data_IF_637446295892
#
_entry.id   IF_637446295892
#
_cell.length_a   1.000
_cell.length_b   1.000
_cell.length_c   1.000
_cell.angle_alpha   90.00
_cell.angle_beta   90.00
_cell.angle_gamma   90.00
#
_symmetry.space_group_name_H-M   'P 1'
#
loop_
_entity.id
_entity.type
_entity.pdbx_description
1 polymer ?
#
# COMPACT_ATOMS: atom_id res chain seq x y z
N UNK A 1 11.41 -11.42 21.98
CA UNK A 1 10.37 -11.54 21.32
C UNK A 1 10.87 -12.19 19.56
N UNK A 2 10.18 -13.11 19.48
CA UNK A 2 10.48 -14.02 18.14
C UNK A 2 10.94 -13.19 17.05
N UNK A 3 11.85 -13.12 16.27
CA UNK A 3 12.20 -12.48 15.21
C UNK A 3 11.15 -12.58 14.24
N UNK A 4 10.65 -13.68 14.17
CA UNK A 4 9.44 -14.19 12.77
C UNK A 4 8.34 -13.57 13.24
N UNK A 5 7.97 -13.62 14.80
CA UNK A 5 6.98 -13.05 15.20
C UNK A 5 6.58 -11.45 14.86
N UNK A 6 7.87 -10.71 15.39
CA UNK A 6 8.25 -8.93 14.87
C UNK A 6 7.84 -8.60 13.46
N UNK A 7 8.63 -9.54 12.77
CA UNK A 7 8.86 -8.90 11.32
C UNK A 7 7.00 -9.24 11.37
N UNK A 8 6.43 -10.34 11.33
CA UNK A 8 4.81 -10.54 10.63
C UNK A 8 3.91 -9.14 11.38
N UNK A 9 3.99 -8.65 12.88
CA UNK A 9 3.21 -7.62 13.11
C UNK A 9 3.79 -6.44 12.57
N UNK A 10 5.27 -6.48 12.15
CA UNK A 10 5.48 -5.05 11.33
C UNK A 10 4.93 -5.11 10.16
N UNK A 11 5.12 -6.40 9.33
CA UNK A 11 4.57 -6.24 8.04
C UNK A 11 2.91 -5.79 7.86
N UNK A 12 2.10 -6.62 9.20
CA UNK A 12 0.53 -5.91 9.44
C UNK A 12 0.50 -4.41 9.27
N UNK A 13 1.14 -4.16 10.30
CA UNK A 13 1.16 -2.79 10.70
C UNK A 13 1.46 -1.74 9.85
N UNK A 14 2.09 -2.00 9.23
CA UNK A 14 2.90 -1.35 7.78
C UNK A 14 2.09 -0.83 6.92
N UNK A 15 1.17 -2.37 6.25
CA UNK A 15 0.15 -2.72 5.31
C UNK A 15 -1.24 -1.63 5.71
N UNK A 16 -1.59 -2.09 7.08
CA UNK A 16 -2.38 -1.60 7.53
C UNK A 16 -2.71 0.58 7.95
N UNK A 17 -1.26 0.45 8.28
CA UNK A 17 -0.97 2.41 7.92
C UNK A 17 -1.39 2.52 5.99
N UNK A 18 -0.72 1.86 5.47
CA UNK A 18 -1.17 2.10 3.78
C UNK A 18 -2.16 2.16 3.88
N UNK A 19 -3.24 0.88 4.00
CA UNK A 19 -4.77 1.05 3.91
C UNK A 19 -5.66 2.62 4.38
N UNK A 20 -5.13 2.48 5.57
CA UNK A 20 -5.53 3.74 6.41
C UNK A 20 -5.08 5.38 5.68
N UNK A 21 -4.10 5.70 4.91
CA UNK A 21 -3.62 6.38 4.06
C UNK A 21 -4.45 6.51 2.81
N UNK A 22 -4.38 4.90 2.33
CA UNK A 22 -5.51 5.27 0.91
C UNK A 22 -7.06 5.45 1.35
N UNK A 23 -7.26 5.01 2.22
CA UNK A 23 -9.07 5.17 2.86
C UNK A 23 -8.46 7.21 3.35
N UNK A 24 -8.03 7.81 3.38
CA UNK A 24 -7.73 9.06 4.06
C UNK A 24 -7.69 10.45 2.48
N UNK A 25 -6.51 9.50 1.81
CA UNK A 25 -6.39 10.15 0.45
C UNK A 25 -7.55 9.68 -0.60
N UNK A 26 -7.95 8.61 -0.67
CA UNK A 26 -8.94 8.31 -1.75
C UNK A 26 -10.30 7.59 -0.83
N UNK A 27 -10.94 8.26 -0.13
CA UNK A 27 -12.18 7.84 0.55
C UNK A 27 -12.90 8.08 -0.80
N UNK A 28 -13.84 6.82 -0.72
CA UNK A 28 -14.82 6.22 -1.85
C UNK A 28 -16.57 6.48 -1.37
N UNK A 29 -16.54 6.95 -0.11
CA UNK A 29 -17.81 7.64 0.85
C UNK A 29 -17.40 9.18 0.33
N UNK A 30 -18.13 9.73 -0.91
CA UNK A 30 -17.86 10.94 -1.57
C UNK A 30 -19.33 11.57 -1.30
N UNK A 31 -18.49 13.14 -0.04
CA UNK A 31 -20.56 14.10 -0.27
C UNK A 31 -20.78 14.52 -1.88
N UNK A 32 -21.95 14.58 -1.95
CA UNK A 32 -22.41 15.28 -3.67
C UNK A 32 -22.15 16.62 -3.47
N UNK A 33 -21.72 16.99 -4.53
CA UNK A 33 -21.37 18.63 -4.75
C UNK A 33 -22.27 19.81 -4.31
N UNK A 34 -23.34 18.92 -4.65
CA UNK A 34 -24.94 19.72 -4.67
C UNK A 34 -25.62 19.52 -3.33
N UNK A 35 -25.05 18.36 -2.45
CA UNK A 35 -26.02 18.24 -1.48
C UNK A 35 -25.23 17.21 -0.45
N UNK A 36 -24.34 18.30 0.63
CA UNK A 36 -23.29 17.52 1.05
C UNK A 36 -23.93 16.45 2.56
N UNK A 37 -24.72 16.48 2.70
CA UNK A 37 -25.62 15.44 3.37
C UNK A 37 -25.83 14.37 2.55
N UNK A 38 -25.69 13.90 1.23
CA UNK A 38 -25.93 12.99 0.95
C UNK A 38 -24.44 12.63 0.19
N UNK A 39 -24.16 11.14 1.00
CA UNK A 39 -22.98 10.45 0.62
C UNK A 39 -23.03 9.48 -0.50
N UNK A 40 -22.25 9.91 -1.53
CA UNK A 40 -22.18 8.31 -2.52
C UNK A 40 -20.60 7.74 -2.55
N UNK A 41 -21.45 6.08 -3.14
CA UNK A 41 -19.87 5.55 -3.29
C UNK A 41 -19.12 6.14 -4.98
N UNK A 42 -18.29 5.96 -4.76
CA UNK A 42 -17.19 6.08 -6.05
C UNK A 42 -16.53 4.57 -6.30
N UNK A 43 -16.74 4.22 -7.36
CA UNK A 43 -15.97 3.45 -7.71
C UNK A 43 -14.75 3.49 -7.93
N UNK A 44 -14.76 4.08 -8.73
CA UNK A 44 -12.76 4.68 -8.81
C UNK A 44 -11.99 4.30 -7.70
N UNK A 45 -12.34 5.35 -6.77
CA UNK A 45 -11.36 5.84 -5.84
C UNK A 45 -11.60 4.05 -4.55
N UNK A 46 -12.82 3.51 -4.80
CA UNK A 46 -12.70 2.34 -4.25
C UNK A 46 -11.44 0.82 -4.93
N UNK A 47 -11.66 1.14 -6.39
CA UNK A 47 -10.40 0.28 -6.67
C UNK A 47 -9.17 0.91 -6.08
N UNK A 48 -8.76 2.06 -5.57
CA UNK A 48 -7.61 2.34 -5.26
C UNK A 48 -7.10 1.85 -3.96
N UNK A 49 -8.40 1.45 -3.32
CA UNK A 49 -8.31 0.42 -1.89
C UNK A 49 -8.25 -0.71 -1.53
N UNK A 50 -7.98 -1.09 -3.30
CA UNK A 50 -8.44 -2.53 -3.13
C UNK A 50 -6.63 -3.49 -3.26
N UNK A 51 -6.11 -2.68 -3.11
CA UNK A 51 -4.34 -3.00 -3.36
C UNK A 51 -4.05 -3.36 -2.19
N UNK A 52 -4.44 -2.29 -1.34
CA UNK A 52 -3.67 -2.14 0.10
C UNK A 52 -4.58 -3.30 0.84
N UNK A 53 -5.54 -3.34 0.77
CA UNK A 53 -6.53 -4.24 1.58
C UNK A 53 -5.99 -5.76 1.19
N UNK A 54 -5.82 -6.25 -0.18
CA UNK A 54 -5.24 -7.47 -0.35
C UNK A 54 -3.67 -7.62 0.58
N UNK A 55 -3.36 -6.53 0.66
CA UNK A 55 -2.22 -6.78 1.08
C UNK A 55 -2.07 -7.00 3.07
N UNK A 56 -2.86 -6.05 3.37
CA UNK A 56 -3.08 -6.43 5.03
C UNK A 56 -3.96 -7.73 5.19
N UNK A 57 -4.50 -8.33 4.45
CA UNK A 57 -5.56 -9.60 4.48
C UNK A 57 -4.47 -10.68 4.00
N UNK A 58 -4.75 -10.60 2.91
CA UNK A 58 -3.84 -11.87 1.95
C UNK A 58 -2.73 -11.97 2.34
N UNK A 59 -1.62 -11.10 1.89
CA UNK A 59 -0.10 -10.96 1.98
C UNK A 59 -0.03 -11.73 3.80
N UNK A 60 -0.19 -10.40 4.23
CA UNK A 60 -0.04 -11.37 6.17
C UNK A 60 -0.76 -12.60 6.27
N UNK A 61 -1.71 -13.03 5.78
CA UNK A 61 -2.08 -14.40 5.82
C UNK A 61 -1.07 -15.36 4.90
N UNK A 62 -0.98 -15.31 3.99
CA UNK A 62 -0.10 -16.31 3.34
C UNK A 62 1.39 -16.09 3.73
N UNK A 63 2.11 -15.37 4.60
CA UNK A 63 3.54 -14.93 5.64
C UNK A 63 3.34 -15.39 6.97
N UNK A 64 2.13 -15.77 7.35
CA UNK A 64 1.61 -16.67 8.66
C UNK A 64 1.92 -18.21 8.77
N UNK A 65 2.88 -18.90 6.89
CA UNK A 65 2.70 -20.38 7.09
C UNK A 65 4.20 -20.47 6.39
N UNK A 66 4.91 -21.34 6.42
CA UNK A 66 5.87 -21.16 5.50
C UNK A 66 5.39 -21.88 4.22
N UNK A 67 4.76 -22.46 4.32
CA UNK A 67 3.98 -23.22 2.95
C UNK A 67 3.93 -22.12 1.51
N UNK A 68 3.25 -21.01 2.10
CA UNK A 68 2.51 -19.93 1.53
C UNK A 68 3.85 -18.60 1.42
N UNK A 69 4.97 -18.83 2.61
CA UNK A 69 5.77 -17.72 2.25
C UNK A 69 6.37 -16.73 0.76
N UNK A 70 5.91 -18.36 0.04
CA UNK A 70 6.62 -17.76 -1.33
C UNK A 70 5.38 -16.78 -1.86
N UNK A 71 4.30 -17.18 -1.67
CA UNK A 71 2.94 -16.87 -2.56
C UNK A 71 2.91 -15.23 -2.42
N UNK A 72 3.11 -15.28 -0.32
CA UNK A 72 3.49 -13.92 0.09
C UNK A 72 4.37 -13.04 -0.38
N UNK A 73 5.58 -13.35 -0.61
CA UNK A 73 6.64 -12.65 -1.42
C UNK A 73 6.27 -11.97 -2.52
N UNK A 74 5.81 -13.04 -3.54
CA UNK A 74 5.41 -12.70 -5.11
C UNK A 74 3.83 -11.73 -4.80
N UNK A 75 2.90 -11.93 -4.01
CA UNK A 75 2.30 -10.98 -4.09
C UNK A 75 2.51 -9.67 -3.08
N UNK A 76 3.37 -9.63 -2.17
CA UNK A 76 3.96 -8.44 -2.19
C UNK A 76 4.56 -7.43 -2.68
N UNK A 77 5.56 -8.31 -3.73
CA UNK A 77 6.45 -7.70 -4.95
C UNK A 77 5.76 -7.12 -5.68
N UNK A 78 4.77 -7.98 -6.63
CA UNK A 78 3.70 -7.58 -7.50
C UNK A 78 2.93 -5.91 -7.03
N UNK A 79 2.39 -6.20 -5.67
CA UNK A 79 1.85 -4.57 -4.87
C UNK A 79 2.65 -3.11 -5.21
N UNK A 80 3.83 -3.91 -4.46
CA UNK A 80 4.90 -2.58 -4.37
C UNK A 80 4.99 -1.80 -5.91
N UNK A 81 5.49 -2.79 -6.75
CA UNK A 81 5.71 -2.31 -8.51
C UNK A 81 4.62 -1.90 -8.70
N UNK A 82 3.30 -2.49 -8.91
CA UNK A 82 2.19 -1.78 -8.78
C UNK A 82 1.57 -0.37 -8.97
N UNK A 83 1.65 -0.40 -7.36
CA UNK A 83 1.15 0.44 -6.78
C UNK A 83 2.68 1.69 -6.90
N UNK A 84 3.53 1.59 -7.14
CA UNK A 84 4.57 2.62 -7.48
C UNK A 84 4.59 3.09 -8.71
N UNK A 85 4.29 2.00 -9.68
CA UNK A 85 3.46 2.60 -10.75
C UNK A 85 2.72 3.84 -11.41
N UNK A 86 1.67 3.21 -10.35
CA UNK A 86 0.15 4.10 -10.44
C UNK A 86 0.49 5.35 -9.35
N UNK A 87 0.84 5.07 -8.83
CA UNK A 87 1.18 6.67 -7.45
C UNK A 87 2.13 7.53 -8.36
N UNK A 88 3.30 6.98 -9.06
CA UNK A 88 4.45 7.95 -9.44
C UNK A 88 3.19 8.39 -10.91
N UNK A 89 2.58 7.54 -11.80
CA UNK A 89 1.68 8.14 -12.73
C UNK A 89 0.68 8.87 -12.32
N UNK A 90 0.08 8.82 -11.37
CA UNK A 90 -1.04 9.94 -10.46
C UNK A 90 -0.02 11.00 -10.91
N UNK A 91 0.93 11.03 -9.42
CA UNK A 91 1.94 12.57 -9.05
C UNK A 91 2.25 12.92 -10.34
N UNK A 92 2.78 12.29 -11.28
CA UNK A 92 3.50 13.46 -12.76
C UNK A 92 1.54 13.62 -13.19
N UNK A 93 0.84 13.27 -13.53
CA UNK A 93 -0.46 13.85 -14.30
C UNK A 93 -1.19 15.04 -13.48
N UNK A 94 -1.05 14.78 -11.98
CA UNK A 94 -1.72 16.00 -10.68
C UNK A 94 -0.53 16.94 -11.27
N UNK A 95 0.75 17.21 -11.05
CA UNK A 95 1.85 17.81 -11.38
C UNK A 95 1.22 18.81 -12.27
N UNK A 96 1.42 17.99 -13.38
CA UNK A 96 1.50 18.75 -14.72
C UNK A 96 0.01 19.66 -14.67
N UNK A 97 -1.16 18.87 -14.38
CA UNK A 97 -2.61 19.32 -14.76
C UNK A 97 -2.27 20.73 -13.49
N UNK A 98 -2.04 21.13 -12.59
CA UNK A 98 -1.74 21.63 -11.52
C UNK A 98 -0.61 22.81 -11.41
N UNK A 99 0.40 22.59 -12.37
CA UNK A 99 1.81 23.22 -12.79
C UNK A 99 2.33 23.62 -11.85
N UNK A 100 2.34 22.59 -10.73
CA UNK A 100 3.36 22.75 -9.53
C UNK A 100 4.26 22.43 -9.33
N UNK A 101 5.12 23.97 -8.55
CA UNK A 101 6.59 23.98 -8.76
C UNK A 101 7.60 22.77 -8.28
N UNK A 102 8.39 22.49 -9.29
CA UNK A 102 9.77 21.44 -8.79
C UNK A 102 9.82 21.13 -7.06
N UNK A 103 10.35 22.50 -6.93
CA UNK A 103 10.47 22.36 -5.34
C UNK A 103 9.39 21.71 -4.32
N UNK A 104 8.25 21.71 -4.77
CA UNK A 104 7.30 21.04 -3.77
C UNK A 104 7.13 19.33 -4.49
N UNK A 105 7.70 19.19 -5.29
CA UNK A 105 7.06 17.99 -5.83
C UNK A 105 7.68 16.62 -4.60
N UNK A 106 8.76 17.19 -3.56
CA UNK A 106 8.85 15.89 -2.93
C UNK A 106 8.12 15.75 -2.19
N UNK A 107 7.71 16.99 -1.20
CA UNK A 107 6.38 17.13 -0.57
C UNK A 107 5.78 16.65 -0.98
N UNK A 108 4.86 16.65 -1.84
CA UNK A 108 3.08 16.42 -2.86
C UNK A 108 3.42 15.63 -3.16
N UNK A 109 4.10 14.51 -3.38
CA UNK A 109 4.30 13.61 -4.46
C UNK A 109 3.80 12.49 -3.84
N UNK A 110 3.58 11.42 -4.07
CA UNK A 110 3.13 9.66 -3.24
C UNK A 110 4.80 8.99 -2.75
N UNK A 111 5.71 10.17 -3.37
CA UNK A 111 6.77 9.71 -2.88
C UNK A 111 7.12 8.86 -1.98
N UNK A 112 6.40 9.33 -0.55
CA UNK A 112 6.80 8.89 0.84
C UNK A 112 5.76 8.02 1.11
N UNK A 113 4.87 7.77 0.43
CA UNK A 113 3.63 6.77 0.42
C UNK A 113 4.14 5.73 -0.06
N UNK A 114 4.55 5.84 -1.63
CA UNK A 114 5.89 4.50 -2.38
C UNK A 114 6.97 4.35 -1.10
N UNK A 115 7.55 5.01 -0.49
CA UNK A 115 8.40 4.88 0.37
C UNK A 115 7.94 3.39 1.35
N UNK A 116 7.00 4.06 1.96
CA UNK A 116 6.03 3.01 2.80
C UNK A 116 5.97 1.63 2.48
N UNK A 117 5.16 1.60 1.04
CA UNK A 117 5.29 0.71 0.70
C UNK A 117 6.29 -0.40 0.22
N UNK A 118 7.38 0.43 -0.03
CA UNK A 118 9.02 -0.54 -0.26
C UNK A 118 9.54 -1.33 1.16
N UNK A 119 9.17 -0.10 2.48
CA UNK A 119 9.44 -0.74 3.77
C UNK A 119 9.04 -1.96 3.88
N UNK A 120 7.23 -2.18 3.78
CA UNK A 120 6.58 -3.82 3.94
C UNK A 120 7.19 -4.43 3.12
N UNK A 121 7.72 -4.32 1.49
CA UNK A 121 8.32 -4.96 1.45
C UNK A 121 9.45 -5.84 1.41
N UNK A 122 10.45 -5.01 2.17
CA UNK A 122 12.08 -5.03 2.30
C UNK A 122 11.54 -6.23 3.93
N UNK A 123 10.49 -6.19 4.57
CA UNK A 123 9.68 -6.38 5.82
C UNK A 123 9.34 -8.05 5.30
N UNK A 124 8.71 -8.15 4.15
CA UNK A 124 7.95 -9.10 3.28
C UNK A 124 9.52 -10.24 2.98
N UNK A 125 10.45 -9.44 2.66
CA UNK A 125 11.74 -10.24 1.72
C UNK A 125 12.36 -10.88 3.54
N UNK A 126 12.31 -9.67 3.82
CA UNK A 126 13.06 -10.64 5.23
C UNK A 126 12.48 -11.95 5.75
N UNK A 127 11.37 -12.27 6.35
CA UNK A 127 10.30 -12.66 6.53
C UNK A 127 10.52 -14.09 5.48
N UNK A 128 10.47 -13.89 4.56
CA UNK A 128 10.79 -14.85 3.40
C UNK A 128 11.64 -15.65 3.58
N UNK A 129 12.78 -14.88 3.12
CA UNK A 129 14.32 -15.49 3.82
C UNK A 129 14.40 -16.28 4.79
N UNK A 130 14.01 -15.96 6.25
CA UNK A 130 13.96 -16.55 7.21
C UNK A 130 13.06 -17.90 7.23
N UNK A 131 12.20 -18.14 6.34
CA UNK A 131 11.29 -19.62 5.98
C UNK A 131 12.40 -20.30 5.38
N UNK A 132 12.81 -19.99 4.26
CA UNK A 132 13.99 -20.47 3.39
C UNK A 132 15.37 -20.50 4.40
N UNK A 133 15.59 -20.17 5.56
CA UNK A 133 17.17 -20.80 5.88
C UNK A 133 16.68 -21.10 7.09
N UNK A 134 15.17 -22.29 7.85
CA UNK A 134 15.15 -22.69 8.55
C UNK A 134 14.63 -24.08 7.66
N UNK A 135 16.12 -24.89 7.51
CA UNK A 135 15.69 -26.31 6.99
C UNK A 135 15.52 -27.28 8.20
#
# INVERSE_FOLDING_TARGET
MNTKRSLLISLFLLAAAGLIIHYRVHNFMVHDKIIPEIVRFDGTKFLSFIFPLVDVIVVTALFTSRKTSVYGYLFNGMIVIYGTVFMAHYSIAEFIAKAVPPEQWFAKSTFLDIAIAWADFFIGKALYELYLGEN
#
